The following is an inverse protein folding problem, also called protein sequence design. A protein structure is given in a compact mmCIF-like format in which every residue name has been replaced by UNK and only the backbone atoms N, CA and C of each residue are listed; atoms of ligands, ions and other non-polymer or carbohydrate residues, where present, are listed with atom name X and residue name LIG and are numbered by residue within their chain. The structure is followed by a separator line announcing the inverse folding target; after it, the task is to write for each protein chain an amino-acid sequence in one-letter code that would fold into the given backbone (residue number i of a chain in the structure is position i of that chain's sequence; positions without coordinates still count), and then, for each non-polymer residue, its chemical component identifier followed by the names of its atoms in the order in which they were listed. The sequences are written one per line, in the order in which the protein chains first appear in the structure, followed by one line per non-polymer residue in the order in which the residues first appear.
data_IF_991412065057
#
_entry.id   IF_991412065057
#
_cell.length_a   1.000
_cell.length_b   1.000
_cell.length_c   1.000
_cell.angle_alpha   90.00
_cell.angle_beta   90.00
_cell.angle_gamma   90.00
#
_symmetry.space_group_name_H-M   'P 1'
#
loop_
_entity.id
_entity.type
_entity.pdbx_description
1 polymer ?
#
# COMPACT_ATOMS: atom_id res chain seq x y z
N UNK A 1 -45.07 32.03 -13.49
CA UNK A 1 -44.04 33.79 -13.28
C UNK A 1 -43.59 33.49 -12.34
N UNK A 2 -42.01 32.79 -12.97
CA UNK A 2 -40.93 32.27 -11.72
C UNK A 2 -40.48 33.70 -10.95
N UNK A 3 -39.96 33.97 -9.67
CA UNK A 3 -40.01 35.08 -9.09
C UNK A 3 -38.60 35.40 -9.84
N UNK A 4 -38.32 36.55 -9.35
CA UNK A 4 -36.98 37.24 -10.02
C UNK A 4 -35.80 36.72 -8.96
N UNK A 5 -36.25 36.45 -7.50
CA UNK A 5 -35.10 36.07 -6.80
C UNK A 5 -34.54 34.64 -7.19
N UNK A 6 -35.99 34.02 -7.33
CA UNK A 6 -35.66 32.15 -7.23
C UNK A 6 -34.53 32.21 -8.73
N UNK A 7 -34.74 33.34 -10.27
CA UNK A 7 -33.76 33.42 -11.09
C UNK A 7 -32.42 33.29 -10.99
N UNK A 8 -32.01 34.26 -9.53
CA UNK A 8 -30.88 35.00 -9.56
C UNK A 8 -30.11 34.03 -8.70
N UNK A 9 -30.57 33.29 -7.85
CA UNK A 9 -31.09 32.13 -6.86
C UNK A 9 -30.09 31.28 -8.13
N UNK A 10 -30.53 30.46 -8.76
CA UNK A 10 -30.75 29.78 -9.76
C UNK A 10 -29.32 29.51 -10.64
N UNK A 11 -28.88 30.61 -10.91
CA UNK A 11 -27.89 31.61 -11.89
C UNK A 11 -26.39 31.61 -10.72
N UNK A 12 -26.93 32.09 -9.72
CA UNK A 12 -25.55 31.80 -8.47
C UNK A 12 -25.31 30.39 -8.29
N UNK A 13 -25.93 29.31 -8.33
CA UNK A 13 -26.26 27.91 -7.85
C UNK A 13 -25.40 27.56 -9.27
N UNK A 14 -25.50 27.63 -10.38
CA UNK A 14 -25.29 27.70 -11.59
C UNK A 14 -23.48 28.08 -11.77
N UNK A 15 -23.52 29.08 -11.33
CA UNK A 15 -22.11 29.21 -11.08
C UNK A 15 -21.07 28.83 -10.72
N UNK A 16 -22.09 28.41 -8.88
CA UNK A 16 -21.10 27.79 -7.94
C UNK A 16 -20.64 26.66 -8.46
N UNK A 17 -21.65 25.56 -9.30
CA UNK A 17 -21.91 24.23 -10.45
C UNK A 17 -20.42 24.40 -10.80
N UNK A 18 -20.55 25.71 -11.95
CA UNK A 18 -19.74 25.33 -12.74
C UNK A 18 -17.87 26.03 -11.77
N UNK A 19 -17.62 26.22 -11.00
CA UNK A 19 -16.95 27.00 -10.28
C UNK A 19 -15.92 25.54 -9.77
N UNK A 20 -16.98 24.73 -9.09
CA UNK A 20 -16.70 23.40 -8.65
C UNK A 20 -16.32 22.32 -9.55
N UNK A 21 -16.55 22.39 -10.67
CA UNK A 21 -16.26 21.39 -11.75
C UNK A 21 -14.96 22.16 -12.26
N UNK A 22 -14.41 22.68 -12.66
CA UNK A 22 -13.64 23.51 -13.24
C UNK A 22 -12.13 23.13 -11.74
N UNK A 23 -12.37 23.21 -10.42
CA UNK A 23 -11.96 23.00 -9.58
C UNK A 23 -11.40 21.29 -9.64
N UNK A 24 -12.21 20.52 -9.64
CA UNK A 24 -12.26 19.33 -9.87
C UNK A 24 -11.26 19.13 -10.69
N UNK A 25 -11.05 19.47 -12.38
CA UNK A 25 -10.13 19.00 -12.87
C UNK A 25 -9.32 19.73 -12.74
N UNK A 26 -8.61 19.80 -11.51
CA UNK A 26 -7.59 20.47 -11.35
C UNK A 26 -6.28 19.37 -10.56
N UNK A 27 -7.48 18.54 -9.75
CA UNK A 27 -7.26 17.79 -8.66
C UNK A 27 -7.01 16.40 -8.89
N UNK A 28 -5.85 15.90 -9.00
CA UNK A 28 -5.39 14.00 -9.27
C UNK A 28 -5.69 13.57 -8.12
N UNK A 29 -6.42 12.15 -8.48
CA UNK A 29 -6.56 11.14 -7.55
C UNK A 29 -5.64 11.15 -6.82
N UNK A 30 -4.19 11.07 -6.69
CA UNK A 30 -2.69 10.58 -6.11
C UNK A 30 -3.09 11.91 -4.78
N UNK A 31 -3.23 12.88 -5.15
CA UNK A 31 -3.38 13.96 -4.30
C UNK A 31 -3.92 13.43 -2.96
N UNK A 32 -5.27 13.34 -3.72
CA UNK A 32 -6.39 13.20 -2.64
C UNK A 32 -6.00 12.09 -1.82
N UNK A 33 -5.19 10.66 -2.68
CA UNK A 33 -5.14 9.74 -1.79
C UNK A 33 -4.19 9.69 -0.78
N UNK A 34 -2.88 10.72 -1.17
CA UNK A 34 -2.00 11.21 -0.17
C UNK A 34 -2.71 11.70 0.84
N UNK A 35 -3.45 12.59 0.87
CA UNK A 35 -4.22 13.51 1.81
C UNK A 35 -4.66 12.57 2.83
N UNK A 36 -5.57 11.63 2.20
CA UNK A 36 -6.32 10.44 2.83
C UNK A 36 -5.14 9.89 3.63
N UNK A 37 -4.09 9.27 3.34
CA UNK A 37 -3.39 8.27 3.89
C UNK A 37 -2.37 9.41 5.31
N UNK A 38 -1.96 10.58 4.71
CA UNK A 38 -1.34 11.60 5.75
C UNK A 38 -2.92 11.26 6.96
N UNK A 39 -4.27 12.07 6.95
CA UNK A 39 -5.15 11.72 7.68
C UNK A 39 -5.24 10.39 8.48
N UNK A 40 -5.17 9.01 7.64
CA UNK A 40 -5.55 8.10 8.45
C UNK A 40 -4.19 7.82 9.38
N UNK A 41 -2.84 7.94 9.12
CA UNK A 41 -1.59 8.33 9.82
C UNK A 41 -1.81 8.72 11.33
N UNK A 42 -2.24 10.28 10.98
CA UNK A 42 -2.41 11.23 12.05
C UNK A 42 -4.21 10.42 13.10
N UNK A 43 -4.68 10.27 12.28
CA UNK A 43 -5.68 9.31 13.19
C UNK A 43 -5.76 8.30 13.60
N UNK A 44 -5.24 7.40 12.84
CA UNK A 44 -4.78 6.08 13.86
C UNK A 44 -3.19 6.20 14.79
N UNK A 45 -2.86 7.15 14.80
CA UNK A 45 -1.57 7.17 16.12
C UNK A 45 -2.53 8.04 17.08
N UNK A 46 -3.50 8.66 16.56
CA UNK A 46 -4.00 9.44 17.61
C UNK A 46 -5.15 8.15 18.75
N UNK A 47 -5.66 7.54 17.98
CA UNK A 47 -6.32 5.78 18.08
C UNK A 47 -5.59 5.17 19.27
N UNK A 48 -4.59 5.07 19.17
CA UNK A 48 -3.64 3.89 19.57
C UNK A 48 -3.02 4.68 21.11
N UNK A 49 -3.80 5.54 21.31
CA UNK A 49 -3.71 6.22 23.14
C UNK A 49 -2.43 5.79 23.92
N UNK A 50 -1.51 6.33 22.97
CA UNK A 50 0.11 6.13 23.32
C UNK A 50 0.59 7.51 24.11
N UNK A 51 -0.20 8.34 24.18
CA UNK A 51 0.21 9.39 24.85
C UNK A 51 -0.79 9.65 25.63
N UNK A 52 -0.65 10.40 26.93
CA UNK A 52 -2.02 10.65 27.87
C UNK A 52 -3.26 11.27 27.47
N UNK A 53 -3.09 12.54 26.75
CA UNK A 53 -4.04 13.10 26.35
C UNK A 53 -5.05 12.16 25.21
N UNK A 54 -4.04 11.11 24.86
CA UNK A 54 -5.01 10.08 23.56
C UNK A 54 -5.56 8.56 24.69
N UNK A 55 -5.27 8.91 25.80
CA UNK A 55 -5.81 7.26 26.55
C UNK A 55 -7.48 7.27 26.58
N UNK A 56 -8.12 8.45 26.67
CA UNK A 56 -9.32 8.43 26.94
C UNK A 56 -10.02 8.41 25.44
N UNK A 57 -9.45 8.68 24.41
CA UNK A 57 -9.71 7.97 23.40
C UNK A 57 -9.42 6.68 22.27
N UNK A 58 -8.69 6.10 23.15
CA UNK A 58 -8.05 4.83 22.52
C UNK A 58 -8.79 3.50 22.12
N UNK A 59 -8.66 3.27 21.05
CA UNK A 59 -9.11 2.14 19.98
C UNK A 59 -8.29 1.57 19.50
N UNK A 60 -7.93 0.26 19.83
CA UNK A 60 -6.99 -0.36 19.16
C UNK A 60 -7.81 -0.99 17.73
N UNK A 61 -8.77 -0.96 17.59
CA UNK A 61 -9.73 -1.75 16.50
C UNK A 61 -9.61 -0.53 15.22
N UNK A 62 -10.38 0.58 15.75
CA UNK A 62 -9.97 1.39 14.57
C UNK A 62 -8.54 1.68 14.20
N UNK A 63 -7.80 2.14 15.27
CA UNK A 63 -6.24 1.70 14.86
C UNK A 63 -5.53 1.03 13.89
N UNK A 64 -6.30 -0.63 14.12
CA UNK A 64 -5.85 -1.52 13.39
C UNK A 64 -6.47 -1.47 11.92
N UNK A 65 -7.93 -0.84 11.70
CA UNK A 65 -8.42 -0.36 10.12
C UNK A 65 -7.60 0.54 9.98
N UNK A 66 -7.40 1.44 10.08
CA UNK A 66 -6.38 2.45 9.68
C UNK A 66 -5.34 2.22 9.19
N UNK A 67 -4.72 1.08 10.27
CA UNK A 67 -3.34 0.25 9.66
C UNK A 67 -3.48 -0.20 7.73
N UNK A 68 -4.77 -1.29 7.60
CA UNK A 68 -5.33 -2.22 6.71
C UNK A 68 -5.88 -0.78 5.70
N UNK A 69 -6.53 0.09 6.04
CA UNK A 69 -6.68 1.15 5.15
C UNK A 69 -5.58 1.48 3.85
N UNK A 70 -4.66 2.03 5.40
CA UNK A 70 -3.13 2.89 4.36
C UNK A 70 -2.12 1.81 3.43
N UNK A 71 -2.33 0.41 4.20
CA UNK A 71 -1.73 -0.69 3.08
C UNK A 71 -2.22 -0.83 1.50
N UNK A 72 -3.76 -0.70 2.12
CA UNK A 72 -4.40 -0.82 0.60
C UNK A 72 -4.03 -0.06 -0.47
N UNK A 73 -4.30 1.31 0.25
CA UNK A 73 -3.70 2.86 -0.88
C UNK A 73 -2.87 2.95 -1.49
N UNK A 74 -1.61 2.72 -0.29
CA UNK A 74 -0.31 2.13 -0.85
C UNK A 74 0.28 1.54 -1.89
N UNK A 75 -0.60 0.34 -1.83
CA UNK A 75 -0.74 -0.80 -2.91
C UNK A 75 -0.78 -0.49 -3.96
N UNK A 76 -2.18 0.32 -4.34
CA UNK A 76 -2.69 1.04 -5.60
C UNK A 76 -1.43 1.89 -5.85
N UNK A 77 -1.02 2.95 -5.20
CA UNK A 77 -0.11 4.38 -5.72
C UNK A 77 1.19 3.62 -6.16
N UNK A 78 1.77 2.62 -5.34
CA UNK A 78 2.47 2.12 -6.19
C UNK A 78 2.61 1.69 -7.55
N UNK A 79 1.70 0.85 -7.59
CA UNK A 79 1.15 0.13 -8.93
C UNK A 79 1.22 1.52 -10.39
N UNK A 80 0.80 2.13 -9.84
CA UNK A 80 0.10 3.54 -10.72
C UNK A 80 1.37 4.84 -11.13
N UNK A 81 2.43 5.21 -10.11
CA UNK A 81 3.53 5.64 -9.88
C UNK A 81 4.72 5.38 -9.62
N UNK A 82 4.83 4.28 -9.30
CA UNK A 82 6.14 3.54 -9.03
C UNK A 82 6.82 4.19 -7.66
N UNK A 83 8.04 3.14 -7.21
CA UNK A 83 8.44 3.30 -5.97
C UNK A 83 8.91 4.84 -5.43
N UNK A 84 9.34 5.45 -6.03
CA UNK A 84 10.27 6.57 -5.51
C UNK A 84 9.09 7.79 -4.74
N UNK A 85 7.50 7.74 -5.49
CA UNK A 85 6.67 8.45 -4.89
C UNK A 85 5.83 8.07 -3.69
N UNK A 86 6.10 6.75 -3.30
CA UNK A 86 5.30 6.19 -2.27
C UNK A 86 6.30 5.97 -1.39
N UNK A 87 8.02 6.01 -1.61
CA UNK A 87 8.62 5.44 -0.74
C UNK A 87 8.88 6.17 1.20
N UNK A 88 8.23 7.04 1.48
CA UNK A 88 8.42 8.07 2.09
C UNK A 88 6.96 7.26 3.01
N UNK A 89 5.73 7.61 2.11
CA UNK A 89 4.83 6.44 2.97
C UNK A 89 4.76 5.49 3.19
N UNK A 90 5.64 4.59 2.56
CA UNK A 90 5.99 3.25 3.49
C UNK A 90 6.51 3.36 4.83
N UNK A 91 7.56 4.25 4.63
CA UNK A 91 8.46 4.20 6.02
C UNK A 91 7.00 4.67 7.16
N UNK A 92 6.47 5.85 6.85
CA UNK A 92 5.54 6.57 7.52
C UNK A 92 4.68 5.16 8.17
N UNK A 93 4.15 4.35 7.23
CA UNK A 93 2.92 3.18 7.57
C UNK A 93 3.88 2.03 8.03
N UNK A 94 5.22 1.65 8.16
CA UNK A 94 6.12 0.77 9.08
C UNK A 94 6.31 1.55 10.10
N UNK A 95 6.45 2.56 10.94
CA UNK A 95 6.49 3.59 11.70
C UNK A 95 5.08 3.14 12.71
N UNK A 96 3.81 3.55 11.83
CA UNK A 96 2.62 3.30 12.28
C UNK A 96 2.52 1.54 12.86
N UNK A 97 2.85 0.68 12.03
CA UNK A 97 2.57 -0.48 12.28
C UNK A 97 3.70 -0.81 13.41
N UNK A 98 4.99 -0.11 14.02
CA UNK A 98 5.65 -0.87 14.85
C UNK A 98 4.95 -0.17 16.03
N UNK A 99 4.28 1.18 16.08
CA UNK A 99 3.84 2.00 17.03
C UNK A 99 2.07 0.95 17.61
N UNK A 100 1.41 0.63 16.35
CA UNK A 100 0.59 0.00 16.63
C UNK A 100 0.93 -1.50 17.63
N UNK A 101 1.68 -2.09 17.03
CA UNK A 101 2.28 -3.24 17.54
C UNK A 101 2.81 -3.18 19.40
N UNK A 102 3.27 -2.02 19.39
CA UNK A 102 3.96 -1.36 21.06
C UNK A 102 2.41 -1.31 21.75
N UNK A 103 1.72 -0.04 21.38
CA UNK A 103 -0.20 -0.20 21.49
C UNK A 103 -0.71 -1.28 22.23
N UNK A 104 -0.80 -2.30 21.28
CA UNK A 104 -1.47 -4.02 21.60
C UNK A 104 -0.67 -4.41 22.59
N UNK A 105 0.64 -4.47 22.82
CA UNK A 105 1.53 -4.75 23.91
C UNK A 105 1.64 -4.21 25.25
N UNK A 106 1.45 -3.26 25.00
CA UNK A 106 0.89 -2.04 26.37
C UNK A 106 -0.42 -2.62 26.74
N UNK A 107 -1.58 -2.37 25.69
CA UNK A 107 -2.67 -2.70 26.57
C UNK A 107 -3.04 -4.40 26.90
N UNK A 108 -2.43 -5.22 27.00
CA UNK A 108 -2.33 -6.85 27.06
C UNK A 108 -1.78 -6.79 28.60
N UNK A 109 -0.46 -5.86 28.48
CA UNK A 109 -0.03 -5.33 30.02
C UNK A 109 -0.97 -4.94 30.90
N UNK A 110 -1.48 -4.05 30.26
CA UNK A 110 -2.32 -3.55 31.72
C UNK A 110 -3.88 -4.55 31.75
N UNK A 111 -4.15 -5.31 30.73
CA UNK A 111 -5.17 -6.30 30.95
C UNK A 111 -4.36 -7.63 32.19
N UNK A 112 -3.53 -7.44 31.83
CA UNK A 112 -2.97 -9.11 32.70
C UNK A 112 -2.64 -8.38 34.21
N UNK A 113 -1.99 -7.23 34.39
CA UNK A 113 -2.07 -6.73 35.52
C UNK A 113 -3.28 -5.67 36.47
N UNK A 114 -4.24 -6.13 35.28
CA UNK A 114 -5.68 -5.90 36.28
C UNK A 114 -6.63 -7.23 36.42
N UNK A 115 -5.97 -8.49 36.38
CA UNK A 115 -6.30 -9.78 36.95
C UNK A 115 -7.24 -10.17 36.10
N UNK A 116 -7.43 -9.73 34.86
CA UNK A 116 -8.61 -10.14 33.87
C UNK A 116 -8.50 -11.05 33.58
N UNK A 117 -8.71 -12.60 33.63
CA UNK A 117 -8.40 -13.73 33.07
C UNK A 117 -8.30 -13.93 31.51
N UNK A 118 -7.60 -14.07 30.76
CA UNK A 118 -7.66 -14.05 29.43
C UNK A 118 -8.90 -14.91 28.79
N UNK A 119 -10.04 -14.27 28.21
CA UNK A 119 -10.99 -14.79 27.65
C UNK A 119 -10.57 -16.20 26.75
N UNK A 120 -11.09 -17.10 26.75
CA UNK A 120 -10.58 -18.13 26.18
C UNK A 120 -10.71 -17.96 24.57
N UNK A 121 -9.53 -17.90 24.18
CA UNK A 121 -9.38 -18.04 22.62
C UNK A 121 -10.42 -18.61 21.78
N UNK A 122 -11.67 -18.16 21.28
CA UNK A 122 -11.93 -19.02 20.63
C UNK A 122 -11.75 -19.99 19.41
N UNK A 123 -11.30 -21.02 19.64
CA UNK A 123 -11.19 -22.00 18.59
C UNK A 123 -12.06 -22.10 17.56
N UNK A 124 -11.77 -21.23 16.61
CA UNK A 124 -13.14 -21.92 15.62
C UNK A 124 -12.35 -23.00 15.23
N UNK A 125 -13.14 -24.15 15.58
CA UNK A 125 -13.63 -25.61 15.00
C UNK A 125 -13.86 -25.83 13.73
N UNK A 126 -12.62 -25.81 12.98
CA UNK A 126 -13.18 -26.31 11.81
C UNK A 126 -12.04 -27.97 11.66
N UNK A 127 -13.21 -28.69 12.18
CA UNK A 127 -12.51 -30.41 11.85
C UNK A 127 -12.35 -30.31 10.30
N UNK A 128 -12.35 -31.43 9.65
CA UNK A 128 -12.05 -32.27 8.76
C UNK A 128 -13.71 -33.22 8.66
N UNK A 129 -14.14 -33.08 7.72
CA UNK A 129 -15.00 -34.44 7.73
C UNK A 129 -14.07 -35.30 6.24
N UNK A 130 -13.83 -36.13 6.74
CA UNK A 130 -13.61 -37.24 5.82
C UNK A 130 -14.11 -38.88 6.76
N UNK A 131 -14.76 -39.24 6.14
CA UNK A 131 -15.36 -40.90 5.57
C UNK A 131 -16.75 -41.16 5.33
N UNK A 132 -16.69 -41.44 3.89
CA UNK A 132 -16.32 -43.00 3.40
C UNK A 132 -17.82 -43.44 3.75
N UNK A 133 -18.52 -43.85 2.86
CA UNK A 133 -19.08 -44.85 2.17
C UNK A 133 -19.87 -45.40 0.99
N UNK A 134 -18.78 -45.75 0.09
CA UNK A 134 -19.96 -47.43 -0.14
C UNK A 134 -20.54 -47.03 -1.72
N UNK A 135 -19.90 -47.66 -2.56
CA UNK A 135 -20.46 -47.73 -4.14
C UNK A 135 -21.62 -48.67 -4.27
N UNK A 136 -22.33 -48.30 -5.37
CA UNK A 136 -23.08 -49.55 -5.57
C UNK A 136 -23.19 -48.45 -7.28
N UNK A 137 -23.25 -49.75 -8.42
CA UNK A 137 -23.21 -49.77 -9.85
C UNK A 137 -24.71 -49.60 -10.41
N UNK A 138 -24.89 -49.52 -11.86
CA UNK A 138 -25.68 -49.48 -12.86
C UNK A 138 -26.49 -48.02 -12.91
N UNK A 139 -26.09 -47.69 -14.57
CA UNK A 139 -26.19 -48.17 -15.84
C UNK A 139 -26.02 -47.20 -17.36
N UNK A 140 -25.34 -47.47 -17.81
CA UNK A 140 -24.02 -46.73 -19.56
C UNK A 140 -25.36 -47.62 -20.43
N UNK A 141 -26.38 -47.23 -21.01
CA UNK A 141 -27.00 -47.51 -22.35
C UNK A 141 -26.94 -46.27 -23.26
N UNK A 142 -26.49 -46.19 -23.93
CA UNK A 142 -26.46 -45.92 -25.52
C UNK A 142 -25.60 -45.43 -26.58
N UNK A 143 -25.36 -46.41 -27.32
CA UNK A 143 -24.39 -46.32 -28.80
C UNK A 143 -24.70 -45.64 -29.53
N UNK A 144 -23.24 -45.05 -30.12
CA UNK A 144 -23.38 -44.87 -31.70
C UNK A 144 -21.93 -44.28 -31.91
N UNK A 145 -20.53 -44.93 -32.00
CA UNK A 145 -20.16 -45.78 -33.73
C UNK A 145 -19.81 -44.62 -34.49
N UNK A 146 -18.68 -45.21 -34.93
CA UNK A 146 -17.90 -44.64 -36.14
C UNK A 146 -17.04 -43.62 -36.10
N UNK A 147 -15.50 -44.39 -36.13
CA UNK A 147 -14.45 -43.94 -36.63
C UNK A 147 -13.95 -43.73 -37.92
N UNK A 148 -12.68 -43.59 -38.36
CA UNK A 148 -11.76 -42.97 -38.29
C UNK A 148 -10.64 -41.84 -39.03
N UNK A 149 -9.33 -41.01 -38.91
CA UNK A 149 -8.42 -40.75 -39.76
C UNK A 149 -8.46 -39.25 -40.00
N UNK A 150 -7.02 -38.90 -40.59
CA UNK A 150 -6.13 -38.95 -40.46
C UNK A 150 -5.12 -37.60 -40.38
N UNK A 151 -4.03 -37.85 -40.20
CA UNK A 151 -2.97 -37.14 -40.03
C UNK A 151 -2.84 -35.50 -40.93
N UNK A 152 -2.42 -34.77 -40.23
CA UNK A 152 -1.40 -33.61 -41.15
C UNK A 152 -0.95 -32.78 -40.51
N UNK A 153 -0.05 -33.11 -39.80
CA UNK A 153 1.18 -32.23 -39.73
C UNK A 153 1.58 -31.30 -41.45
N UNK A 154 1.73 -29.66 -41.10
CA UNK A 154 2.40 -29.27 -42.12
C UNK A 154 3.64 -28.35 -41.86
N UNK A 155 4.66 -28.87 -42.18
CA UNK A 155 6.32 -27.95 -41.85
C UNK A 155 6.05 -27.05 -42.76
N UNK A 156 7.87 -26.39 -42.40
CA UNK A 156 8.04 -24.94 -42.72
C UNK A 156 8.13 -24.76 -44.44
N UNK A 157 8.81 -23.39 -44.79
CA UNK A 157 9.55 -23.46 -44.77
C UNK A 157 10.79 -22.06 -44.63
N UNK A 158 11.87 -22.39 -44.22
CA UNK A 158 12.85 -20.82 -44.06
C UNK A 158 13.72 -21.18 -45.37
N UNK A 159 14.28 -19.50 -45.70
CA UNK A 159 15.03 -19.35 -46.35
C UNK A 159 15.89 -17.81 -45.68
N UNK A 160 16.85 -17.48 -45.33
CA UNK A 160 18.34 -17.75 -45.41
C UNK A 160 19.04 -17.04 -46.49
N UNK A 161 19.87 -15.95 -45.09
CA UNK A 161 20.85 -15.25 -45.92
C UNK A 161 21.84 -14.82 -44.65
N UNK A 162 23.05 -15.61 -44.50
CA UNK A 162 24.41 -15.31 -43.41
C UNK A 162 24.72 -13.45 -44.36
N UNK A 163 25.00 -13.16 -42.69
CA UNK A 163 26.33 -12.11 -43.31
C UNK A 163 27.07 -12.51 -41.28
N UNK A 164 28.31 -12.96 -41.20
CA UNK A 164 29.05 -13.03 -40.20
C UNK A 164 30.17 -11.83 -40.30
N UNK A 165 30.23 -10.94 -39.41
CA UNK A 165 31.27 -10.35 -39.43
C UNK A 165 31.23 -10.19 -37.43
N UNK A 166 33.13 -10.41 -37.09
CA UNK A 166 33.64 -10.71 -35.84
C UNK A 166 33.83 -9.44 -34.77
N UNK A 167 34.09 -9.53 -33.46
CA UNK A 167 33.98 -8.97 -32.14
C UNK A 167 35.09 -8.06 -32.58
N UNK A 168 34.45 -6.90 -31.49
CA UNK A 168 35.52 -5.74 -30.99
C UNK A 168 35.23 -5.23 -29.88
N UNK A 169 35.44 -5.77 -28.50
CA UNK A 169 36.68 -5.11 -27.93
C UNK A 169 36.72 -3.76 -27.72
N UNK A 170 35.92 -3.56 -26.55
CA UNK A 170 36.69 -2.34 -25.34
C UNK A 170 35.44 -2.20 -24.49
N UNK A 171 36.01 -2.77 -23.04
CA UNK A 171 35.60 -2.17 -21.47
C UNK A 171 36.99 -2.32 -21.48
N UNK A 172 37.52 -1.36 -20.03
CA UNK A 172 36.44 -1.22 -18.83
C UNK A 172 37.30 0.74 -18.91
N UNK A 173 36.16 1.73 -19.00
CA UNK A 173 36.85 2.87 -18.05
C UNK A 173 36.13 3.07 -16.65
N UNK A 174 36.74 2.57 -16.01
CA UNK A 174 36.58 2.64 -14.38
C UNK A 174 37.48 4.13 -13.78
N UNK A 175 36.83 5.10 -13.65
CA UNK A 175 36.77 6.38 -13.30
C UNK A 175 36.36 6.68 -11.93
N UNK A 176 37.54 5.95 -10.74
CA UNK A 176 37.60 6.46 -9.58
C UNK A 176 38.17 8.10 -10.01
N UNK A 177 37.45 8.95 -9.22
CA UNK A 177 37.85 10.15 -8.36
C UNK A 177 38.54 9.75 -7.05
N UNK A 178 39.42 10.05 -6.74
CA UNK A 178 40.64 10.23 -5.43
C UNK A 178 39.60 11.20 -4.82
N UNK A 179 39.62 11.30 -3.63
CA UNK A 179 39.09 12.26 -2.46
C UNK A 179 40.28 13.12 -2.29
N UNK A 180 40.73 14.56 -2.35
CA UNK A 180 41.63 15.22 -2.17
C UNK A 180 41.06 16.92 -1.37
N UNK A 181 41.53 16.50 -0.27
CA UNK A 181 41.02 17.70 0.73
C UNK A 181 42.53 18.32 0.57
N UNK A 182 42.32 19.88 0.95
CA UNK A 182 43.85 20.38 1.45
C UNK A 182 43.30 20.80 2.96
N UNK A 183 44.28 21.07 3.72
CA UNK A 183 44.24 21.49 5.13
C UNK A 183 44.65 22.72 5.33
N UNK A 184 44.41 23.34 6.53
CA UNK A 184 45.27 24.52 6.69
C UNK A 184 44.03 25.33 7.51
N UNK A 185 43.27 25.34 8.79
CA UNK A 185 43.95 25.71 9.73
C UNK A 185 44.10 27.12 10.18
N UNK A 186 43.85 27.72 11.36
CA UNK A 186 43.85 28.62 12.26
C UNK A 186 42.74 28.98 12.93
N UNK A 187 42.76 28.87 14.52
CA UNK A 187 43.14 29.17 15.82
C UNK A 187 42.67 30.52 16.27
N UNK A 188 42.26 30.15 17.17
CA UNK A 188 41.70 30.91 18.36
C UNK A 188 40.24 31.36 18.76
N UNK A 189 39.71 31.55 19.74
CA UNK A 189 40.14 30.98 21.04
C UNK A 189 39.04 31.09 22.20
N UNK A 190 39.09 30.27 23.26
CA UNK A 190 37.91 30.08 23.96
C UNK A 190 37.76 31.86 24.73
N UNK A 191 36.58 32.00 25.76
CA UNK A 191 36.09 31.80 26.76
C UNK A 191 34.56 32.29 26.61
N UNK A 192 34.16 31.75 28.25
CA UNK A 192 32.85 32.27 27.92
C UNK A 192 33.08 33.24 29.47
N UNK A 193 31.55 33.96 29.54
CA UNK A 193 30.92 34.42 30.81
C UNK A 193 29.13 34.53 30.39
N UNK A 194 28.45 33.84 31.52
CA UNK A 194 28.48 34.08 32.48
C UNK A 194 27.91 36.07 32.99
N UNK A 195 27.32 35.99 33.47
CA UNK A 195 26.50 37.34 34.47
C UNK A 195 25.32 38.13 33.60
N UNK A 196 24.27 38.50 34.19
CA UNK A 196 24.02 38.37 35.72
C UNK A 196 22.63 38.70 35.41
#
# INVERSE_FOLDING_TARGET
MTDPTDKDRMEADEERARAALRQLRGVHAFDLAHETVVGLLSFGTQKMGLIEETREIRDLEDARVSVELVRGILDVLERETGDDRAHGLRDALAQMQLAYAHAVQLARAERDAAGEAPAPAQASGDAPADADSGAATMQTEQSADAAPGTDASVDEPSAGESAAHEPGAEGPATRKRTRKAPAGKSARKKKPAAGA
#
